data_IF_030658119469
#
_entry.id   IF_030658119469
#
_cell.length_a   1.000
_cell.length_b   1.000
_cell.length_c   1.000
_cell.angle_alpha   90.00
_cell.angle_beta   90.00
_cell.angle_gamma   90.00
#
_symmetry.space_group_name_H-M   'P 1'
#
loop_
_entity.id
_entity.type
_entity.pdbx_description
1 polymer ?
#
# COMPACT_ATOMS: atom_id res chain seq x y z
N UNK A 1 -28.01 -73.03 46.73
CA UNK A 1 -28.37 -72.94 45.40
C UNK A 1 -29.29 -72.69 44.59
N UNK A 2 -29.80 -72.34 43.30
CA UNK A 2 -30.79 -71.70 42.65
C UNK A 2 -31.56 -70.94 42.91
N UNK A 3 -31.69 -69.40 42.51
CA UNK A 3 -32.96 -69.10 41.18
C UNK A 3 -34.27 -69.28 41.50
N UNK A 4 -35.41 -68.84 40.79
CA UNK A 4 -34.93 -67.58 40.23
C UNK A 4 -34.87 -65.70 40.32
N UNK A 5 -35.27 -65.01 40.20
CA UNK A 5 -36.31 -64.06 39.06
C UNK A 5 -35.39 -62.75 38.87
N UNK A 6 -35.72 -61.83 37.96
CA UNK A 6 -36.93 -61.75 37.16
C UNK A 6 -36.15 -61.74 35.58
N UNK A 7 -37.15 -60.54 35.08
CA UNK A 7 -36.70 -60.22 33.48
C UNK A 7 -35.99 -58.88 33.22
N UNK A 8 -35.66 -58.08 32.13
CA UNK A 8 -35.14 -57.10 31.20
C UNK A 8 -36.89 -56.07 30.87
N UNK A 9 -36.60 -54.68 30.86
CA UNK A 9 -37.00 -53.93 29.45
C UNK A 9 -35.78 -53.11 29.31
N UNK A 10 -35.57 -53.05 27.83
CA UNK A 10 -34.33 -52.01 27.77
C UNK A 10 -35.61 -50.54 27.18
N UNK A 11 -35.20 -49.79 27.54
CA UNK A 11 -35.26 -48.16 27.49
C UNK A 11 -34.63 -46.79 27.82
N UNK A 12 -34.78 -45.99 27.49
CA UNK A 12 -33.58 -45.05 27.18
C UNK A 12 -33.60 -43.95 28.46
N UNK A 13 -32.90 -43.90 28.93
CA UNK A 13 -32.63 -42.52 30.04
C UNK A 13 -30.86 -41.92 30.07
N UNK A 14 -31.58 -40.79 28.85
CA UNK A 14 -30.54 -40.04 28.58
C UNK A 14 -30.62 -38.53 29.83
N UNK A 15 -29.63 -38.71 30.42
CA UNK A 15 -29.05 -37.81 31.36
C UNK A 15 -27.77 -38.08 31.85
N UNK A 16 -26.55 -37.28 32.26
CA UNK A 16 -26.27 -35.42 31.90
C UNK A 16 -25.42 -35.91 33.20
N UNK A 17 -24.67 -34.71 32.68
CA UNK A 17 -23.58 -34.40 33.74
C UNK A 17 -22.29 -35.38 33.50
N UNK A 18 -21.27 -34.12 33.80
CA UNK A 18 -20.72 -33.64 34.25
C UNK A 18 -19.15 -32.85 33.36
N UNK A 19 -19.02 -31.53 33.72
CA UNK A 19 -17.73 -30.85 34.11
C UNK A 19 -16.45 -30.77 32.56
N UNK A 20 -16.86 -29.28 32.25
CA UNK A 20 -15.46 -28.45 31.99
C UNK A 20 -14.94 -29.47 31.26
N UNK A 21 -15.09 -29.19 29.62
CA UNK A 21 -14.00 -28.54 28.50
C UNK A 21 -14.74 -27.42 28.33
N UNK A 22 -14.13 -26.44 28.90
CA UNK A 22 -14.72 -24.79 28.67
C UNK A 22 -13.00 -24.68 28.11
N UNK A 23 -12.71 -24.78 27.18
CA UNK A 23 -11.56 -24.88 26.26
C UNK A 23 -11.85 -23.99 24.71
N UNK A 24 -12.92 -23.27 25.25
CA UNK A 24 -13.36 -21.64 24.22
C UNK A 24 -12.25 -21.18 24.48
N UNK A 25 -10.80 -21.42 23.79
CA UNK A 25 -9.58 -20.76 23.64
C UNK A 25 -10.00 -19.62 22.82
N UNK A 26 -10.48 -18.35 23.35
CA UNK A 26 -10.51 -16.90 22.51
C UNK A 26 -9.13 -16.58 21.60
N UNK A 27 -8.57 -17.56 21.03
CA UNK A 27 -7.96 -17.03 19.86
C UNK A 27 -8.32 -15.75 19.44
N UNK A 28 -8.18 -14.32 20.80
CA UNK A 28 -8.12 -12.69 20.18
C UNK A 28 -7.11 -13.23 18.82
N UNK A 29 -7.43 -13.29 17.64
CA UNK A 29 -6.50 -13.38 16.43
C UNK A 29 -5.08 -12.22 17.06
N UNK A 30 -3.92 -13.07 16.70
CA UNK A 30 -2.62 -12.69 16.61
C UNK A 30 -2.24 -11.56 15.57
N UNK A 31 -2.97 -10.31 15.38
CA UNK A 31 -2.87 -9.72 14.81
C UNK A 31 -1.54 -9.27 14.22
N UNK A 32 -1.39 -9.80 12.51
CA UNK A 32 -0.26 -9.23 11.83
C UNK A 32 0.17 -8.65 11.72
N UNK A 33 1.38 -8.49 11.38
CA UNK A 33 2.14 -6.91 11.28
C UNK A 33 1.72 -5.95 10.19
N UNK A 34 0.74 -6.73 8.82
CA UNK A 34 0.05 -6.35 7.58
C UNK A 34 -1.26 -5.84 8.13
N UNK A 35 -1.89 -6.31 9.39
CA UNK A 35 -3.35 -6.00 9.56
C UNK A 35 -3.19 -4.63 10.92
N UNK A 36 -2.28 -5.18 11.71
CA UNK A 36 -1.85 -3.89 12.62
C UNK A 36 -1.57 -2.28 11.44
N UNK A 37 -0.49 -2.52 10.53
CA UNK A 37 -0.53 -1.47 9.61
C UNK A 37 -1.92 -0.99 8.96
N UNK A 38 -2.55 -2.26 8.43
CA UNK A 38 -3.60 -1.79 7.49
C UNK A 38 -4.88 -0.89 8.88
N UNK A 39 -5.05 -1.15 9.84
CA UNK A 39 -6.23 -0.71 10.58
C UNK A 39 -5.22 0.92 11.62
N UNK A 40 -3.87 0.91 11.52
CA UNK A 40 -3.17 2.08 11.55
C UNK A 40 -3.49 2.94 10.29
N UNK A 41 -3.12 2.44 9.03
CA UNK A 41 -3.61 3.74 8.03
C UNK A 41 -4.88 4.16 7.41
N UNK A 42 -5.90 2.68 7.79
CA UNK A 42 -7.17 3.37 8.13
C UNK A 42 -7.71 4.21 9.15
N UNK A 43 -7.36 3.98 10.58
CA UNK A 43 -7.39 5.43 11.38
C UNK A 43 -6.16 6.30 10.80
N UNK A 44 -5.25 6.35 10.26
CA UNK A 44 -4.75 7.75 10.06
C UNK A 44 -5.75 8.33 8.57
N UNK A 45 -5.63 7.96 7.44
CA UNK A 45 -7.00 8.09 6.65
C UNK A 45 -7.93 8.91 7.00
N UNK A 46 -8.98 7.99 7.57
CA UNK A 46 -10.40 8.75 7.95
C UNK A 46 -10.12 10.00 9.04
N UNK A 47 -9.53 10.13 9.54
CA UNK A 47 -8.14 11.42 10.39
C UNK A 47 -7.81 12.57 9.45
N UNK A 48 -7.46 12.26 8.38
CA UNK A 48 -6.81 13.10 7.02
C UNK A 48 -8.35 13.50 6.01
N UNK A 49 -9.43 12.27 5.99
CA UNK A 49 -10.33 12.64 5.22
C UNK A 49 -11.67 13.15 5.96
N UNK A 50 -11.72 13.36 6.96
CA UNK A 50 -12.50 14.38 7.29
C UNK A 50 -12.21 15.75 7.62
N UNK A 51 -10.92 15.76 7.87
CA UNK A 51 -10.19 17.15 7.08
C UNK A 51 -10.36 17.57 5.59
N UNK A 52 -11.68 17.57 5.48
CA UNK A 52 -12.47 18.04 3.79
C UNK A 52 -11.73 18.19 2.89
N UNK A 53 -10.15 19.03 2.87
CA UNK A 53 -9.03 19.29 1.66
C UNK A 53 -7.93 17.32 1.04
N UNK A 54 -9.02 16.50 1.55
CA UNK A 54 -8.45 15.46 0.76
C UNK A 54 -9.63 14.82 0.29
N UNK A 55 -10.86 15.42 -0.46
CA UNK A 55 -11.63 14.81 -1.58
C UNK A 55 -11.62 14.35 -2.66
N UNK A 56 -10.43 14.46 -2.85
CA UNK A 56 -9.78 14.12 -4.22
C UNK A 56 -8.23 13.46 -4.16
N UNK A 57 -8.27 12.26 -3.70
CA UNK A 57 -7.06 11.36 -3.94
C UNK A 57 -7.05 9.77 -4.71
N UNK A 58 -5.74 9.11 -4.71
CA UNK A 58 -5.82 7.57 -4.94
C UNK A 58 -4.81 7.23 -4.18
N UNK A 59 -4.92 6.25 -3.86
CA UNK A 59 -4.29 5.21 -2.68
C UNK A 59 -3.85 3.59 -2.77
N UNK A 60 -2.96 3.11 -2.61
CA UNK A 60 -2.95 1.24 -1.74
C UNK A 60 -2.38 1.07 -1.20
N UNK A 61 -2.44 0.22 -0.10
CA UNK A 61 -1.61 -0.51 1.14
C UNK A 61 -1.14 -1.31 0.35
N UNK A 62 0.03 -2.10 0.13
CA UNK A 62 0.81 -2.75 -0.45
C UNK A 62 2.35 -2.73 0.01
N UNK A 63 2.72 -4.61 0.23
CA UNK A 63 4.29 -5.10 0.84
C UNK A 63 5.09 -4.43 -0.74
N UNK A 64 5.52 -3.67 -0.29
CA UNK A 64 6.68 -3.35 -1.44
C UNK A 64 7.84 -3.57 -1.64
N UNK A 65 8.47 -3.97 -0.36
CA UNK A 65 9.84 -4.68 -0.40
C UNK A 65 10.05 -6.33 0.41
N UNK A 66 8.82 -6.78 0.75
CA UNK A 66 9.09 -8.32 0.96
C UNK A 66 8.74 -8.49 2.44
N UNK A 67 8.90 -7.71 3.47
CA UNK A 67 8.98 -7.42 4.66
C UNK A 67 8.10 -8.12 5.77
N UNK A 68 6.64 -8.09 5.20
CA UNK A 68 5.15 -8.31 5.47
C UNK A 68 4.83 -6.86 6.51
N UNK A 69 4.88 -6.03 6.26
CA UNK A 69 4.88 -4.98 6.75
C UNK A 69 4.67 -4.33 5.46
N UNK A 70 3.24 -3.75 5.32
CA UNK A 70 2.61 -3.15 3.73
C UNK A 70 3.20 -1.44 3.99
N UNK A 71 3.00 -0.89 3.06
CA UNK A 71 3.24 0.47 2.96
C UNK A 71 2.24 0.96 2.40
N UNK A 72 1.61 2.22 2.61
CA UNK A 72 0.43 3.02 2.33
C UNK A 72 1.18 4.50 1.32
N UNK A 73 1.23 4.05 -0.18
CA UNK A 73 1.07 5.11 -0.95
C UNK A 73 -0.28 5.86 -1.01
N UNK A 74 0.02 7.25 -0.92
CA UNK A 74 -1.18 8.19 -0.57
C UNK A 74 -0.66 9.56 -1.96
N UNK A 75 -1.68 9.68 -3.07
CA UNK A 75 -1.80 10.89 -4.00
C UNK A 75 -2.72 11.97 -3.74
N UNK A 76 -2.99 12.69 -3.64
CA UNK A 76 -3.47 13.98 -2.79
C UNK A 76 -3.43 14.63 -4.27
N UNK A 77 -4.65 15.15 -4.95
CA UNK A 77 -5.28 16.20 -6.04
C UNK A 77 -4.85 17.35 -5.49
N UNK A 78 -5.39 17.81 -4.68
CA UNK A 78 -5.98 18.63 -3.81
C UNK A 78 -4.13 19.10 -2.91
N UNK A 79 -4.22 20.61 -3.12
CA UNK A 79 -2.61 20.56 -2.39
C UNK A 79 -1.54 19.89 -3.27
N UNK A 80 -1.81 18.98 -4.28
CA UNK A 80 -0.84 18.61 -5.06
C UNK A 80 0.46 18.11 -4.91
N UNK A 81 0.00 16.66 -4.01
CA UNK A 81 1.54 15.99 -3.29
C UNK A 81 0.70 14.10 -3.34
N UNK A 82 2.14 13.50 -3.43
CA UNK A 82 2.32 12.12 -3.32
C UNK A 82 3.02 11.98 -1.90
N UNK A 83 2.73 11.03 -1.75
CA UNK A 83 3.86 10.53 -0.56
C UNK A 83 3.38 8.80 -0.08
N UNK A 84 4.89 8.28 0.16
CA UNK A 84 4.97 6.73 0.64
C UNK A 84 5.13 6.93 2.56
N UNK A 85 4.54 6.15 2.97
CA UNK A 85 4.09 5.94 4.64
C UNK A 85 4.62 4.35 5.04
N UNK A 86 5.61 3.98 5.69
CA UNK A 86 5.85 2.99 6.45
C UNK A 86 4.76 2.66 8.09
N UNK A 87 4.79 1.41 8.23
CA UNK A 87 4.27 1.57 9.92
C UNK A 87 5.49 0.87 10.69
N UNK A 88 5.59 1.84 12.00
CA UNK A 88 6.83 1.40 13.19
C UNK A 88 6.15 0.55 13.66
N UNK A 89 6.28 -0.87 13.88
CA UNK A 89 5.58 -2.12 14.69
C UNK A 89 5.52 -1.85 15.73
N UNK A 90 7.10 -1.17 16.32
CA UNK A 90 7.55 -0.67 17.59
C UNK A 90 6.72 -0.02 18.47
N UNK A 91 6.44 1.27 17.93
CA UNK A 91 5.52 2.59 18.08
C UNK A 91 4.29 2.56 17.73
N UNK A 92 3.72 1.49 17.18
CA UNK A 92 2.36 1.35 16.86
C UNK A 92 1.81 2.84 15.87
N UNK A 93 2.78 3.49 15.07
CA UNK A 93 2.19 4.34 14.41
C UNK A 93 2.83 4.68 12.55
N UNK A 94 1.90 5.35 12.19
CA UNK A 94 2.73 5.50 10.78
C UNK A 94 3.23 6.93 10.58
N UNK A 95 4.61 6.22 9.94
CA UNK A 95 6.06 6.71 9.63
C UNK A 95 6.25 7.49 7.97
N UNK A 96 6.42 8.44 7.67
CA UNK A 96 6.46 8.99 6.51
C UNK A 96 7.42 8.70 5.98
N UNK A 97 7.87 8.13 4.70
CA UNK A 97 9.32 7.41 4.32
C UNK A 97 10.08 8.46 2.88
N UNK A 98 8.29 9.16 2.28
CA UNK A 98 8.96 10.03 1.67
C UNK A 98 7.85 10.80 1.26
N UNK A 99 7.77 12.10 0.48
CA UNK A 99 7.28 12.84 -0.43
C UNK A 99 7.37 13.54 -1.40
N UNK A 100 6.61 13.94 -2.44
CA UNK A 100 6.57 14.65 -3.50
C UNK A 100 5.95 15.54 -4.13
N UNK A 101 6.29 17.05 -4.13
CA UNK A 101 4.92 17.82 -4.94
C UNK A 101 4.59 17.34 -6.11
N UNK A 102 3.72 17.20 -6.69
CA UNK A 102 2.96 16.65 -7.84
C UNK A 102 2.83 18.11 -8.78
N UNK A 103 2.33 18.90 -8.39
CA UNK A 103 2.60 20.28 -9.63
C UNK A 103 0.85 20.07 -10.21
N UNK A 104 0.44 21.51 -10.98
CA UNK A 104 -0.77 21.84 -11.69
C UNK A 104 -1.65 20.87 -12.34
N UNK A 105 -1.17 19.83 -12.83
CA UNK A 105 -1.45 18.81 -13.88
C UNK A 105 -1.69 17.25 -12.72
N UNK A 106 -2.57 17.51 -11.98
CA UNK A 106 -2.50 16.06 -11.53
C UNK A 106 -1.81 14.37 -11.75
N UNK A 107 -0.52 14.57 -11.39
CA UNK A 107 0.01 13.68 -11.61
C UNK A 107 0.15 12.04 -10.55
N UNK A 108 -0.53 10.51 -10.79
CA UNK A 108 -0.23 9.58 -9.68
C UNK A 108 1.19 9.58 -9.05
N UNK A 109 0.73 8.35 -8.75
CA UNK A 109 2.01 7.75 -8.21
C UNK A 109 2.38 5.72 -9.12
N UNK A 110 3.07 5.18 -9.62
CA UNK A 110 2.86 4.24 -9.38
C UNK A 110 4.33 3.42 -8.96
N UNK A 111 3.97 2.16 -8.61
CA UNK A 111 4.47 1.02 -8.00
C UNK A 111 5.14 -0.52 -8.66
N UNK A 112 6.21 -1.18 -8.42
CA UNK A 112 5.95 -2.31 -8.96
C UNK A 112 6.92 -3.09 -7.45
N UNK A 113 5.99 -4.33 -6.84
CA UNK A 113 6.11 -5.54 -6.37
C UNK A 113 7.44 -5.93 -6.26
N UNK A 114 7.30 -6.85 -7.59
CA UNK A 114 8.52 -7.84 -8.48
C UNK A 114 9.52 -7.04 -8.62
N UNK A 115 9.69 -5.68 -8.00
CA UNK A 115 10.99 -5.09 -8.44
C UNK A 115 11.19 -4.18 -7.21
N UNK A 116 10.11 -4.07 -6.16
CA UNK A 116 10.68 -3.32 -5.03
C UNK A 116 10.95 -2.16 -5.44
N UNK A 117 9.73 -1.21 -6.27
CA UNK A 117 10.24 0.08 -6.37
C UNK A 117 9.05 0.78 -6.33
N UNK A 118 9.26 2.45 -6.57
CA UNK A 118 7.90 3.17 -6.23
C UNK A 118 8.27 4.75 -7.25
N UNK A 119 7.52 4.68 -7.98
CA UNK A 119 7.74 6.24 -8.90
C UNK A 119 6.60 7.70 -8.60
N UNK A 120 7.27 8.72 -7.83
CA UNK A 120 6.69 9.33 -7.97
C UNK A 120 6.35 10.45 -8.95
N UNK A 121 5.07 10.72 -9.36
CA UNK A 121 5.33 11.55 -10.78
C UNK A 121 4.96 13.26 -10.59
N UNK A 122 5.98 14.00 -11.03
CA UNK A 122 5.62 16.06 -10.95
C UNK A 122 5.32 15.98 -11.91
N UNK A 123 4.36 17.03 -12.36
CA UNK A 123 4.27 17.93 -13.84
C UNK A 123 4.12 19.71 -13.43
N UNK A 124 4.96 20.02 -14.32
CA UNK A 124 4.77 21.55 -14.32
C UNK A 124 4.58 22.29 -15.28
N UNK A 125 4.57 23.46 -15.98
CA UNK A 125 4.17 23.88 -16.91
C UNK A 125 5.17 23.99 -18.18
N UNK A 126 6.61 23.55 -17.76
CA UNK A 126 7.60 23.14 -18.77
C UNK A 126 7.50 21.48 -18.63
N UNK A 127 6.80 20.85 -18.96
CA UNK A 127 6.74 19.19 -19.09
C UNK A 127 6.57 18.82 -17.19
N UNK A 128 7.38 17.69 -17.11
CA UNK A 128 6.73 16.50 -15.89
C UNK A 128 8.09 15.69 -15.80
N UNK A 129 7.79 14.85 -14.75
CA UNK A 129 9.25 13.64 -14.79
C UNK A 129 9.06 12.86 -14.13
N UNK A 130 9.67 11.56 -14.07
CA UNK A 130 9.01 10.26 -13.52
C UNK A 130 10.78 10.10 -12.70
N UNK A 131 10.62 10.38 -11.42
CA UNK A 131 11.29 9.84 -10.15
C UNK A 131 11.34 8.37 -9.80
N UNK A 132 11.75 7.06 -9.85
CA UNK A 132 11.88 6.03 -9.50
C UNK A 132 12.69 6.05 -8.31
N UNK A 133 12.38 5.31 -7.35
CA UNK A 133 13.39 4.95 -6.11
C UNK A 133 12.98 3.59 -6.16
N UNK A 134 14.48 2.90 -5.84
CA UNK A 134 14.25 1.29 -4.95
C UNK A 134 14.34 1.57 -4.00
N UNK A 135 13.12 0.81 -3.17
CA UNK A 135 13.11 0.57 -2.19
C UNK A 135 13.54 -1.01 -1.64
N UNK A 136 14.54 -1.48 -0.51
CA UNK A 136 14.91 -2.40 -0.01
C UNK A 136 15.39 -2.27 1.14
N UNK A 137 15.00 -3.18 2.53
CA UNK A 137 15.72 -3.05 4.02
C UNK A 137 15.22 -1.72 4.72
N UNK A 138 14.10 -1.44 4.54
CA UNK A 138 13.12 -0.39 4.54
C UNK A 138 14.18 1.17 4.07
N UNK A 139 14.82 1.28 3.37
CA UNK A 139 15.54 2.21 2.97
C UNK A 139 15.07 2.52 1.37
N UNK A 140 15.28 3.56 1.00
CA UNK A 140 14.69 4.41 -0.44
C UNK A 140 16.16 4.79 -1.04
N UNK A 141 16.69 4.37 -2.14
CA UNK A 141 17.49 4.60 -2.82
C UNK A 141 17.02 5.50 -4.30
N UNK A 142 17.33 6.50 -5.22
CA UNK A 142 16.89 7.12 -6.02
C UNK A 142 17.70 6.21 -7.12
N UNK A 143 17.11 5.99 -8.38
CA UNK A 143 17.44 5.11 -9.15
C UNK A 143 17.08 5.41 -11.07
N UNK A 144 15.93 6.29 -11.03
CA UNK A 144 16.51 6.92 -12.52
C UNK A 144 15.21 8.48 -11.78
N UNK A 145 15.61 9.56 -12.66
CA UNK A 145 14.56 10.73 -13.03
C UNK A 145 14.22 10.92 -14.41
N UNK A 146 13.79 10.55 -15.00
CA UNK A 146 13.23 11.02 -16.28
C UNK A 146 12.66 12.57 -16.19
N UNK A 147 13.18 13.48 -16.79
CA UNK A 147 12.10 15.01 -17.22
C UNK A 147 12.24 14.83 -18.67
N UNK A 148 11.12 14.92 -18.92
CA UNK A 148 10.33 15.57 -20.05
C UNK A 148 10.39 17.14 -20.51
N UNK A 149 10.84 17.73 -21.39
CA UNK A 149 10.51 19.45 -21.96
C UNK A 149 9.63 19.50 -22.83
N UNK A 150 8.55 20.55 -22.43
CA UNK A 150 7.37 20.33 -23.99
C UNK A 150 8.07 20.76 -24.49
N UNK A 151 9.04 22.35 -24.62
CA UNK A 151 9.07 23.16 -25.68
C UNK A 151 9.44 24.71 -24.95
N UNK A 152 8.62 24.58 -24.26
CA UNK A 152 7.95 26.51 -23.68
C UNK A 152 8.87 27.13 -22.69
N UNK A 153 10.31 26.32 -22.33
CA UNK A 153 11.18 26.93 -21.91
C UNK A 153 12.49 26.34 -21.65
N UNK A 154 12.64 25.57 -22.66
CA UNK A 154 13.80 24.77 -23.17
C UNK A 154 13.34 23.58 -24.03
N UNK A 155 14.60 22.89 -25.29
CA UNK A 155 14.43 22.67 -26.01
C UNK A 155 13.35 20.92 -25.61
N UNK A 156 12.38 20.52 -26.48
CA UNK A 156 12.21 19.93 -26.55
C UNK A 156 12.63 18.75 -26.76
N UNK A 157 12.36 17.29 -25.49
CA UNK A 157 13.16 16.37 -25.37
C UNK A 157 13.28 15.64 -23.82
N UNK A 158 14.00 15.04 -23.95
CA UNK A 158 13.97 14.26 -22.47
C UNK A 158 15.62 14.27 -21.50
N UNK A 159 15.66 14.54 -20.03
CA UNK A 159 16.62 14.49 -19.70
C UNK A 159 16.50 12.67 -18.69
N UNK A 160 17.49 11.85 -18.77
CA UNK A 160 17.53 10.71 -17.50
C UNK A 160 18.92 10.94 -17.02
N UNK A 161 18.46 11.09 -15.26
CA UNK A 161 19.51 11.14 -14.78
C UNK A 161 20.08 12.82 -15.18
N UNK A 162 19.90 13.23 -15.29
CA UNK A 162 20.18 14.97 -15.72
C UNK A 162 20.96 15.16 -17.11
N UNK A 163 21.50 13.84 -17.59
CA UNK A 163 21.97 13.70 -19.02
C UNK A 163 20.76 13.69 -20.14
N UNK A 164 21.12 14.15 -21.35
CA UNK A 164 19.95 14.50 -22.50
C UNK A 164 19.90 13.19 -23.20
N UNK A 165 18.60 12.97 -23.68
CA UNK A 165 18.37 11.73 -24.38
C UNK A 165 17.28 12.10 -25.47
N UNK A 166 16.83 11.57 -26.74
CA UNK A 166 15.85 11.44 -27.99
C UNK A 166 14.59 11.43 -27.07
N UNK A 167 13.76 12.12 -27.90
CA UNK A 167 12.60 11.77 -27.66
C UNK A 167 11.98 10.25 -28.00
N UNK A 168 12.70 9.46 -28.81
CA UNK A 168 11.83 8.12 -28.96
C UNK A 168 12.01 7.14 -27.94
N UNK A 169 14.16 7.77 -26.97
CA UNK A 169 14.47 6.83 -26.15
C UNK A 169 14.02 7.34 -24.71
N UNK A 170 13.14 8.29 -24.70
CA UNK A 170 12.38 8.87 -23.40
C UNK A 170 10.99 8.38 -23.14
N UNK A 171 10.37 8.12 -24.52
CA UNK A 171 8.73 7.13 -24.82
C UNK A 171 9.52 6.04 -24.70
N UNK A 172 10.21 4.99 -24.67
CA UNK A 172 10.19 3.67 -24.63
C UNK A 172 10.73 3.71 -23.27
N UNK A 173 11.19 4.54 -22.49
CA UNK A 173 11.20 4.33 -21.21
C UNK A 173 9.65 4.30 -20.14
N UNK A 174 8.89 5.71 -20.71
CA UNK A 174 7.67 5.93 -19.99
C UNK A 174 7.02 4.77 -20.19
N UNK A 175 6.52 4.30 -21.38
CA UNK A 175 5.90 2.65 -21.81
C UNK A 175 6.50 1.53 -21.25
N UNK A 176 7.50 1.56 -20.48
CA UNK A 176 8.00 0.56 -19.89
C UNK A 176 7.95 0.91 -18.36
N UNK A 177 8.09 1.90 -17.83
CA UNK A 177 7.40 2.08 -16.68
C UNK A 177 5.55 1.97 -16.63
N UNK A 178 5.03 2.40 -17.45
CA UNK A 178 3.70 2.49 -17.79
C UNK A 178 3.18 0.58 -17.77
N UNK A 179 3.81 -0.33 -18.66
CA UNK A 179 3.40 -1.56 -18.98
C UNK A 179 3.80 -2.21 -17.57
N UNK A 180 4.70 -2.20 -16.50
CA UNK A 180 5.22 -2.77 -15.96
C UNK A 180 5.29 -2.41 -14.38
N UNK A 181 4.68 -1.21 -13.80
CA UNK A 181 4.33 -0.48 -12.79
C UNK A 181 2.75 -0.88 -12.58
N UNK A 182 1.90 -1.18 -11.53
CA UNK A 182 0.42 -0.50 -11.33
C UNK A 182 0.05 0.84 -10.74
N UNK A 183 -0.63 1.47 -11.24
CA UNK A 183 -0.90 2.65 -10.54
C UNK A 183 -1.86 2.84 -9.78
N UNK A 184 -1.50 3.74 -9.01
CA UNK A 184 -3.08 3.79 -7.55
C UNK A 184 -4.36 3.46 -7.76
N UNK A 185 -4.25 2.85 -7.01
CA UNK A 185 -6.96 3.22 -6.91
C UNK A 185 -7.03 4.67 -6.84
N UNK A 186 -7.52 5.42 -7.61
CA UNK A 186 -8.48 6.47 -7.65
C UNK A 186 -9.58 6.34 -6.72
N UNK A 187 -10.15 6.69 -5.74
CA UNK A 187 -11.09 6.39 -5.37
C UNK A 187 -12.31 7.51 -5.20
N UNK A 188 -11.76 8.75 -6.39
CA UNK A 188 -13.18 9.39 -7.04
C UNK A 188 -12.49 10.57 -7.74
N UNK A 189 -13.18 10.49 -9.18
CA UNK A 189 -12.76 11.41 -10.12
C UNK A 189 -13.77 12.97 -10.52
#
# INVERSE_FOLDING_TARGET
MKKKWYAIPLSAALCLSMMLAAGSSSAADASTKADRARACYSAFLNRKLVASSYNRYGYDIVDINGDQVPELLLSQMIGGKSYMYTYDVSGDKVKKLKGSTLGKAAPGMYYSVKKHQVCFIQADTGGGSYTIWQYKGKKLKKKMKLKYYNGKFRTRGYTCNGKSISFKKGNKKIQKILRTFQSLRNTNF
#
